data_IF_048457139588
#
_entry.id   IF_048457139588
#
_cell.length_a   1.000
_cell.length_b   1.000
_cell.length_c   1.000
_cell.angle_alpha   90.00
_cell.angle_beta   90.00
_cell.angle_gamma   90.00
#
_symmetry.space_group_name_H-M   'P 1'
#
loop_
_entity.id
_entity.type
_entity.pdbx_description
1 polymer ?
#
# COMPACT_ATOMS: atom_id res chain seq x y z
N UNK A 1 26.13 -22.51 1.99
CA UNK A 1 24.91 -23.41 2.17
C UNK A 1 23.55 -22.90 3.41
N UNK A 2 22.86 -23.47 3.09
CA UNK A 2 21.51 -22.84 3.65
C UNK A 2 21.31 -23.23 5.43
N UNK A 3 22.22 -24.13 5.72
CA UNK A 3 22.75 -23.91 7.53
C UNK A 3 23.87 -23.23 7.78
N UNK A 4 24.48 -22.36 6.83
CA UNK A 4 25.37 -22.03 7.54
C UNK A 4 24.92 -20.35 7.43
N UNK A 5 24.20 -19.89 6.61
CA UNK A 5 23.17 -18.08 6.32
C UNK A 5 22.06 -18.40 7.61
N UNK A 6 21.64 -19.40 7.95
CA UNK A 6 21.44 -19.89 9.13
C UNK A 6 21.37 -19.63 10.55
N UNK A 7 23.14 -20.15 10.93
CA UNK A 7 23.96 -19.98 11.86
C UNK A 7 24.60 -18.57 11.85
N UNK A 8 24.75 -18.13 10.82
CA UNK A 8 25.04 -15.90 10.39
C UNK A 8 23.96 -15.66 10.97
N UNK A 9 22.51 -15.37 10.63
CA UNK A 9 21.58 -15.15 11.15
C UNK A 9 21.08 -15.12 12.84
N UNK A 10 21.66 -16.31 13.10
CA UNK A 10 21.54 -16.59 14.33
C UNK A 10 22.88 -15.76 15.23
N UNK A 11 23.86 -15.71 15.27
CA UNK A 11 25.07 -15.06 15.56
C UNK A 11 24.64 -13.41 15.46
N UNK A 12 23.88 -13.11 14.53
CA UNK A 12 23.78 -11.69 14.46
C UNK A 12 22.68 -11.04 14.77
N UNK A 13 22.04 -11.86 15.48
CA UNK A 13 20.90 -11.41 17.00
C UNK A 13 21.32 -11.94 18.16
N UNK A 14 21.99 -10.50 18.72
CA UNK A 14 22.03 -10.30 20.30
C UNK A 14 21.06 -9.73 19.70
N UNK A 15 19.95 -9.31 19.83
CA UNK A 15 18.89 -8.07 19.72
C UNK A 15 18.46 -8.26 20.57
N UNK A 16 17.52 -7.33 21.10
CA UNK A 16 16.75 -7.05 22.64
C UNK A 16 15.71 -8.00 22.65
N UNK A 17 15.36 -8.39 23.56
CA UNK A 17 14.47 -9.67 23.93
C UNK A 17 13.03 -9.54 23.06
N UNK A 18 12.60 -8.38 23.26
CA UNK A 18 11.04 -8.00 21.71
C UNK A 18 11.61 -8.65 20.55
N UNK A 19 12.71 -8.36 20.08
CA UNK A 19 13.10 -8.65 18.59
C UNK A 19 13.69 -9.90 18.56
N UNK A 20 14.14 -10.82 19.51
CA UNK A 20 14.18 -12.33 19.40
C UNK A 20 12.44 -12.88 19.55
N UNK A 21 11.21 -12.36 20.51
CA UNK A 21 10.44 -13.07 20.09
C UNK A 21 9.47 -12.47 18.82
N UNK A 22 10.13 -11.32 18.06
CA UNK A 22 9.37 -11.02 16.96
C UNK A 22 9.83 -11.77 15.72
N UNK A 23 11.24 -12.19 16.22
CA UNK A 23 11.87 -13.47 14.85
C UNK A 23 11.37 -15.12 15.01
N UNK A 24 11.50 -15.02 16.65
CA UNK A 24 10.91 -16.33 16.30
C UNK A 24 9.46 -16.54 16.33
N UNK A 25 8.94 -15.35 16.37
CA UNK A 25 7.32 -15.48 15.61
C UNK A 25 7.09 -15.54 14.42
N UNK A 26 7.99 -14.90 13.86
CA UNK A 26 8.07 -15.12 12.30
C UNK A 26 8.83 -16.37 11.82
N UNK A 27 9.83 -16.79 12.16
CA UNK A 27 10.42 -17.59 11.85
C UNK A 27 10.05 -19.08 11.68
N UNK A 28 9.09 -19.46 12.80
CA UNK A 28 7.95 -20.48 13.18
C UNK A 28 7.17 -20.67 11.71
N UNK A 29 6.81 -19.92 11.21
CA UNK A 29 5.47 -19.51 10.01
C UNK A 29 5.65 -19.28 8.83
N UNK A 30 6.76 -18.84 8.46
CA UNK A 30 7.68 -17.50 6.80
C UNK A 30 8.67 -19.06 6.18
N UNK A 31 8.55 -18.79 4.98
CA UNK A 31 9.55 -18.62 4.06
C UNK A 31 9.99 -16.70 3.61
N UNK A 32 11.51 -16.64 4.35
CA UNK A 32 12.54 -15.52 3.88
C UNK A 32 12.28 -15.97 2.66
N UNK A 33 11.76 -15.08 1.46
CA UNK A 33 11.99 -14.72 0.26
C UNK A 33 13.04 -14.17 -0.74
N UNK A 34 13.03 -12.95 -0.21
CA UNK A 34 13.72 -11.95 -0.26
C UNK A 34 14.52 -10.95 0.93
N UNK A 35 15.63 -10.48 0.74
CA UNK A 35 16.35 -9.60 2.10
C UNK A 35 17.40 -8.83 1.00
N UNK A 36 17.33 -7.99 1.58
CA UNK A 36 18.60 -6.94 1.39
C UNK A 36 19.51 -6.44 2.74
N UNK A 37 20.70 -6.87 3.08
CA UNK A 37 21.63 -6.52 3.72
C UNK A 37 22.59 -5.90 3.61
N UNK A 38 23.03 -4.97 4.41
CA UNK A 38 24.11 -4.19 4.54
C UNK A 38 24.90 -3.94 5.61
N UNK A 39 26.42 -4.60 5.41
CA UNK A 39 27.48 -4.96 6.53
C UNK A 39 27.84 -3.30 7.15
N UNK A 40 27.89 -3.03 8.18
CA UNK A 40 28.40 -1.76 9.12
C UNK A 40 29.40 -1.72 9.92
N UNK A 41 30.07 -1.47 10.01
CA UNK A 41 31.24 -1.21 11.42
C UNK A 41 30.50 -0.58 12.39
N UNK A 42 30.49 -1.39 13.04
CA UNK A 42 29.99 -0.56 14.51
C UNK A 42 30.96 0.24 15.52
N UNK A 43 30.11 1.21 15.91
CA UNK A 43 30.71 2.68 16.65
C UNK A 43 32.04 1.84 17.60
N UNK A 44 31.94 1.43 17.84
CA UNK A 44 33.09 0.57 18.61
C UNK A 44 34.60 -0.12 17.58
N UNK A 45 34.47 0.33 15.89
CA UNK A 45 35.35 -0.44 15.34
C UNK A 45 35.70 -2.10 15.14
N UNK A 46 35.36 -2.47 15.91
CA UNK A 46 35.90 -3.40 16.45
C UNK A 46 34.93 -4.49 15.76
N UNK A 47 33.40 -4.58 15.99
CA UNK A 47 32.50 -5.55 15.96
C UNK A 47 31.75 -4.78 14.10
N UNK A 48 31.39 -6.00 13.46
CA UNK A 48 30.83 -5.49 12.45
C UNK A 48 29.27 -5.97 12.41
N UNK A 49 28.39 -5.20 12.37
CA UNK A 49 27.03 -4.80 12.32
C UNK A 49 26.40 -4.98 10.96
N UNK A 50 25.08 -6.31 10.99
CA UNK A 50 24.33 -6.41 9.68
C UNK A 50 23.34 -5.87 9.78
N UNK A 51 22.58 -4.61 9.23
CA UNK A 51 21.34 -4.24 8.79
C UNK A 51 20.83 -5.30 7.91
N UNK A 52 19.42 -5.21 8.18
CA UNK A 52 19.12 -5.82 7.46
C UNK A 52 17.48 -4.48 7.14
N UNK A 53 17.65 -4.20 5.83
CA UNK A 53 16.92 -3.58 5.42
C UNK A 53 16.11 -3.64 4.61
N UNK A 54 15.56 -4.45 4.15
CA UNK A 54 13.98 -4.96 3.14
C UNK A 54 13.83 -6.28 3.45
N UNK A 55 12.63 -6.66 3.80
CA UNK A 55 12.09 -8.20 3.80
C UNK A 55 10.71 -8.19 3.39
N UNK A 56 11.08 -9.19 2.50
CA UNK A 56 9.76 -9.76 1.79
C UNK A 56 9.05 -10.85 2.36
N UNK A 57 7.87 -11.27 2.94
CA UNK A 57 7.96 -12.36 3.83
C UNK A 57 6.23 -13.04 3.22
N UNK A 58 6.27 -14.29 2.39
CA UNK A 58 5.15 -14.83 1.93
C UNK A 58 4.44 -16.10 2.99
N UNK A 59 3.25 -15.74 2.79
CA UNK A 59 2.65 -16.72 3.85
C UNK A 59 1.78 -18.23 2.87
N UNK A 60 2.47 -18.96 2.83
CA UNK A 60 0.97 -20.19 2.81
C UNK A 60 -0.04 -20.57 3.76
N UNK A 61 -1.14 -19.81 3.37
CA UNK A 61 -2.37 -19.60 3.76
C UNK A 61 -2.74 -21.44 4.11
N UNK A 62 -3.02 -21.35 5.38
CA UNK A 62 -3.18 -22.83 5.79
C UNK A 62 -5.11 -23.50 5.58
N UNK A 63 -5.07 -24.04 5.09
CA UNK A 63 -6.33 -24.47 4.35
C UNK A 63 -6.94 -24.39 3.21
N UNK A 64 -5.94 -23.95 1.68
CA UNK A 64 -6.28 -24.10 0.17
C UNK A 64 -5.07 -24.71 0.18
N UNK A 65 -5.42 -25.90 -0.84
CA UNK A 65 -4.97 -26.95 -1.39
C UNK A 65 -4.29 -25.92 -2.55
N UNK A 66 -2.78 -25.75 -2.65
CA UNK A 66 -2.14 -26.11 -4.04
C UNK A 66 -1.54 -24.79 -3.27
N UNK A 67 -0.49 -24.03 -2.66
CA UNK A 67 0.69 -23.10 -1.73
C UNK A 67 0.46 -21.93 -2.70
N UNK A 68 -0.68 -21.63 -2.63
CA UNK A 68 -1.31 -20.36 -3.08
C UNK A 68 -1.18 -19.20 -2.09
N UNK A 69 -0.23 -17.96 -2.24
CA UNK A 69 -0.38 -16.99 -1.78
C UNK A 69 -1.42 -16.01 -2.31
N UNK A 70 -2.01 -15.91 -0.83
CA UNK A 70 -3.18 -14.74 -0.75
C UNK A 70 -3.18 -13.45 -0.58
N UNK A 71 -2.39 -13.25 0.41
CA UNK A 71 -1.82 -12.30 1.29
C UNK A 71 -0.36 -11.71 1.05
N UNK A 72 0.33 -10.98 0.62
CA UNK A 72 1.87 -10.33 0.63
C UNK A 72 1.73 -9.51 2.46
N UNK A 73 2.71 -10.07 3.52
CA UNK A 73 3.05 -9.48 4.63
C UNK A 73 4.34 -8.75 4.19
N UNK A 74 4.38 -7.57 4.64
CA UNK A 74 5.49 -6.60 4.80
C UNK A 74 5.64 -5.64 6.13
N UNK A 75 6.64 -5.75 6.14
CA UNK A 75 7.18 -4.64 7.17
C UNK A 75 7.39 -3.06 6.66
N UNK A 76 6.51 -2.45 5.53
CA UNK A 76 6.81 -1.18 4.71
C UNK A 76 7.64 -0.31 5.28
N UNK A 77 8.63 0.21 5.17
CA UNK A 77 9.62 1.37 5.50
C UNK A 77 9.07 2.75 4.59
N UNK A 78 8.12 3.01 4.28
CA UNK A 78 7.47 3.86 3.97
C UNK A 78 6.68 5.29 5.40
N UNK A 79 6.77 6.22 4.93
CA UNK A 79 6.46 7.54 6.27
C UNK A 79 5.40 8.42 5.52
N UNK A 80 4.64 8.97 6.04
CA UNK A 80 3.60 10.42 5.43
C UNK A 80 4.47 11.49 5.36
N UNK A 81 5.76 11.14 5.80
CA UNK A 81 6.72 12.22 5.61
C UNK A 81 7.03 12.41 4.05
N UNK A 82 7.15 11.19 3.43
CA UNK A 82 8.01 10.85 2.69
C UNK A 82 7.01 10.56 0.62
N UNK A 83 5.59 11.04 1.54
CA UNK A 83 4.38 10.59 0.32
C UNK A 83 4.03 12.74 0.23
N UNK A 84 4.08 12.88 -1.00
CA UNK A 84 3.71 14.11 -1.34
C UNK A 84 2.28 13.94 -1.43
N UNK A 85 1.34 15.32 -1.02
CA UNK A 85 0.24 15.62 -1.04
C UNK A 85 -0.59 14.57 0.05
N UNK A 86 -2.23 14.30 -0.23
CA UNK A 86 -3.08 14.19 0.17
C UNK A 86 -3.13 14.48 1.72
N UNK A 87 -2.73 15.59 2.05
CA UNK A 87 -2.94 15.91 3.82
C UNK A 87 -4.03 15.82 4.30
N UNK A 88 -5.07 15.85 3.91
CA UNK A 88 -6.28 15.63 4.47
C UNK A 88 -6.73 13.96 5.07
N UNK A 89 -5.93 13.18 4.15
CA UNK A 89 -6.03 11.63 4.25
C UNK A 89 -5.60 11.01 5.28
N UNK A 90 -3.97 11.82 4.95
CA UNK A 90 -3.10 11.54 5.92
C UNK A 90 -2.91 12.04 8.13
N UNK A 91 -4.06 13.04 7.62
CA UNK A 91 -4.58 13.59 9.01
C UNK A 91 -5.80 12.60 9.25
N UNK A 92 -6.69 12.56 8.75
CA UNK A 92 -7.47 11.31 9.37
C UNK A 92 -7.10 9.92 9.41
N UNK A 93 -5.78 9.68 8.88
CA UNK A 93 -5.18 8.33 9.06
C UNK A 93 -4.58 8.57 10.43
N UNK A 94 -3.83 9.66 10.66
CA UNK A 94 -2.74 9.87 11.64
C UNK A 94 -4.05 9.69 12.92
N UNK A 95 -5.42 10.07 13.02
CA UNK A 95 -5.99 10.11 13.76
C UNK A 95 -6.40 8.48 14.32
N UNK A 96 -6.49 7.63 13.29
CA UNK A 96 -6.57 6.22 13.64
C UNK A 96 -5.70 5.47 13.81
N UNK A 97 -4.49 6.21 13.61
CA UNK A 97 -2.83 5.53 14.37
C UNK A 97 -3.09 5.67 15.77
N UNK A 98 -3.50 7.31 16.31
CA UNK A 98 -3.43 7.43 17.75
C UNK A 98 -4.45 6.77 18.63
N UNK A 99 -5.65 6.57 17.71
CA UNK A 99 -6.55 5.70 18.04
C UNK A 99 -6.46 4.08 18.47
N UNK A 100 -5.63 3.48 17.57
CA UNK A 100 -5.20 2.18 17.78
C UNK A 100 -3.62 1.79 18.49
N UNK A 101 -3.46 2.84 19.01
CA UNK A 101 -2.11 3.36 19.78
C UNK A 101 -2.54 3.37 21.32
N UNK A 102 -3.93 4.58 21.57
CA UNK A 102 -4.80 4.49 22.65
C UNK A 102 -5.94 4.66 22.94
N UNK A 103 -6.26 2.98 22.53
CA UNK A 103 -7.61 3.07 22.46
C UNK A 103 -8.35 3.14 23.69
N UNK A 104 -7.85 3.22 24.79
CA UNK A 104 -8.51 3.40 26.05
C UNK A 104 -9.18 4.76 26.36
N UNK A 105 -8.76 5.56 25.92
CA UNK A 105 -9.02 7.22 25.94
C UNK A 105 -9.89 7.70 24.96
N UNK A 106 -10.10 7.16 24.42
CA UNK A 106 -11.00 7.14 23.07
C UNK A 106 -12.16 6.45 23.78
N UNK A 107 -12.19 5.11 23.78
CA UNK A 107 -13.69 4.57 24.51
C UNK A 107 -14.37 4.89 25.52
N UNK A 108 -13.36 5.32 26.67
CA UNK A 108 -13.95 6.43 27.83
C UNK A 108 -14.37 7.33 27.58
N UNK A 109 -14.02 8.32 26.33
CA UNK A 109 -14.89 9.67 25.53
C UNK A 109 -16.31 8.81 24.86
N UNK A 110 -16.52 7.64 25.30
CA UNK A 110 -17.66 7.49 24.09
C UNK A 110 -17.37 7.11 22.60
N UNK A 111 -16.22 7.14 22.30
CA UNK A 111 -15.74 7.27 20.80
C UNK A 111 -15.95 5.67 20.39
N UNK A 112 -16.56 5.11 19.38
CA UNK A 112 -16.07 3.80 18.64
C UNK A 112 -15.50 3.47 17.47
N UNK A 113 -14.44 2.66 17.49
CA UNK A 113 -13.44 2.46 16.70
C UNK A 113 -14.34 1.94 15.34
N UNK A 114 -13.44 2.58 14.62
CA UNK A 114 -14.27 2.70 12.98
C UNK A 114 -13.80 0.98 12.07
N UNK A 115 -15.02 0.06 12.02
CA UNK A 115 -14.85 -1.45 11.66
C UNK A 115 -13.48 -1.42 10.21
N UNK A 116 -13.91 -0.37 9.18
CA UNK A 116 -12.52 0.04 8.24
C UNK A 116 -13.04 1.53 7.95
N UNK A 117 -11.95 1.75 6.91
CA UNK A 117 -11.46 2.83 6.81
C UNK A 117 -11.93 2.43 4.86
N UNK A 118 -12.31 3.17 3.85
CA UNK A 118 -12.56 2.89 2.52
C UNK A 118 -11.68 4.58 2.28
N UNK A 119 -10.28 4.58 1.47
CA UNK A 119 -9.49 5.22 0.36
C UNK A 119 -10.26 5.49 -1.22
N UNK A 120 -10.33 6.17 -1.22
CA UNK A 120 -11.37 6.62 -2.85
C UNK A 120 -11.05 7.43 -3.20
N UNK A 121 -10.40 7.03 -5.21
CA UNK A 121 -9.88 8.53 -5.94
C UNK A 121 -9.12 7.76 -7.01
N UNK A 122 -9.05 8.28 -7.85
CA UNK A 122 -8.55 8.08 -9.42
C UNK A 122 -7.26 7.37 -9.16
N UNK A 123 -6.79 6.22 -9.90
CA UNK A 123 -5.55 5.65 -9.87
C UNK A 123 -4.53 6.63 -10.26
N UNK A 124 -3.75 5.89 -9.36
CA UNK A 124 -2.20 6.78 -9.23
C UNK A 124 -1.92 7.65 -8.18
N UNK A 125 -2.87 7.73 -7.19
CA UNK A 125 -2.73 8.94 -6.59
C UNK A 125 -2.42 8.76 -5.30
N UNK A 126 -1.92 7.31 -5.02
CA UNK A 126 -0.74 7.09 -3.84
C UNK A 126 -1.56 6.10 -2.78
N UNK A 127 -2.68 6.04 -3.04
CA UNK A 127 -3.96 5.15 -1.98
C UNK A 127 -2.95 3.79 -1.40
N UNK A 128 -2.28 3.45 -1.54
CA UNK A 128 -1.54 1.62 -1.57
C UNK A 128 -0.50 2.49 -0.53
N UNK A 129 0.58 3.74 -1.02
CA UNK A 129 1.62 4.14 -0.56
C UNK A 129 0.94 4.34 1.10
N UNK A 130 -0.14 5.30 1.14
CA UNK A 130 -1.13 5.74 2.38
C UNK A 130 -1.13 4.64 3.31
N UNK A 131 -1.44 3.70 2.69
CA UNK A 131 -1.91 2.52 3.54
C UNK A 131 -0.28 1.80 4.35
N UNK A 132 0.78 1.70 3.12
CA UNK A 132 2.10 1.48 3.66
C UNK A 132 2.16 2.15 5.19
N UNK A 133 2.47 3.67 4.57
CA UNK A 133 2.83 4.57 5.43
C UNK A 133 1.88 4.64 6.96
N UNK A 134 0.45 3.92 7.32
CA UNK A 134 0.29 3.99 8.03
C UNK A 134 0.60 2.83 9.01
N UNK A 135 0.69 1.56 8.24
CA UNK A 135 1.29 0.67 8.80
C UNK A 135 2.41 0.32 9.47
N UNK A 136 3.67 1.70 8.94
CA UNK A 136 4.95 1.78 9.34
C UNK A 136 4.54 2.51 10.24
N UNK A 137 4.00 4.10 10.47
CA UNK A 137 3.57 4.64 11.47
C UNK A 137 2.94 3.91 12.92
N UNK A 138 2.02 3.10 12.61
CA UNK A 138 1.21 2.36 13.45
C UNK A 138 2.26 1.45 14.14
N UNK A 139 3.60 0.98 13.87
CA UNK A 139 3.90 -0.55 14.24
C UNK A 139 3.52 -1.75 14.06
N UNK A 140 2.65 -1.89 12.79
CA UNK A 140 1.67 -2.77 13.00
C UNK A 140 2.33 -3.82 12.06
N UNK A 141 1.69 -4.98 11.71
CA UNK A 141 1.90 -5.86 10.44
C UNK A 141 0.73 -5.43 9.58
N UNK A 142 1.85 -5.27 8.50
CA UNK A 142 0.88 -4.44 7.00
C UNK A 142 0.47 -6.12 6.25
N UNK A 143 -0.70 -6.55 6.05
CA UNK A 143 -1.41 -7.72 5.09
C UNK A 143 -1.50 -6.91 4.01
N UNK A 144 -1.55 -7.66 2.59
CA UNK A 144 -2.17 -6.55 1.66
C UNK A 144 -2.70 -7.86 0.69
N UNK A 145 -3.92 -7.71 -0.17
CA UNK A 145 -4.92 -9.06 -0.90
C UNK A 145 -5.39 -7.70 -1.91
N UNK A 146 -5.74 -8.33 -3.20
CA UNK A 146 -6.17 -7.68 -4.43
C UNK A 146 -7.26 -8.46 -4.28
N UNK A 147 -8.43 -7.50 -4.62
CA UNK A 147 -9.69 -7.88 -5.06
C UNK A 147 -10.05 -8.86 -5.92
N UNK A 148 -9.35 -8.25 -6.93
CA UNK A 148 -9.43 -9.35 -8.26
C UNK A 148 -8.69 -11.07 -7.76
N UNK A 149 -7.92 -11.13 -6.80
CA UNK A 149 -7.90 -12.56 -6.94
C UNK A 149 -8.80 -12.73 -6.60
N UNK A 150 -9.76 -12.35 -5.43
CA UNK A 150 -10.58 -13.23 -4.91
C UNK A 150 -11.85 -14.50 -6.07
N UNK A 151 -11.42 -13.43 -6.95
CA UNK A 151 -12.34 -13.84 -8.11
C UNK A 151 -11.96 -14.99 -9.71
N UNK A 152 -10.25 -14.87 -9.22
CA UNK A 152 -9.82 -15.74 -10.39
C UNK A 152 -9.65 -17.43 -9.75
N UNK A 153 -10.08 -17.52 -8.64
CA UNK A 153 -10.06 -19.19 -8.32
C UNK A 153 -11.37 -19.89 -8.70
N UNK A 154 -11.24 -21.22 -8.88
CA UNK A 154 -12.33 -22.03 -8.81
C UNK A 154 -13.61 -21.62 -8.62
N UNK A 155 -14.69 -22.33 -8.83
CA UNK A 155 -15.92 -21.49 -8.75
C UNK A 155 -16.31 -22.25 -7.18
N UNK A 156 -16.55 -21.34 -6.27
CA UNK A 156 -16.64 -21.58 -4.88
C UNK A 156 -15.62 -21.43 -4.26
N UNK A 157 -14.04 -21.51 -3.90
CA UNK A 157 -13.36 -21.32 -3.55
C UNK A 157 -12.92 -19.59 -3.06
N UNK A 158 -13.68 -18.87 -3.46
CA UNK A 158 -13.38 -17.52 -3.39
C UNK A 158 -13.73 -17.27 -1.44
N UNK A 159 -15.19 -17.08 -1.08
CA UNK A 159 -15.42 -17.44 0.43
C UNK A 159 -14.96 -18.12 1.09
N UNK A 160 -14.04 -18.99 1.06
CA UNK A 160 -13.28 -19.89 1.72
C UNK A 160 -11.75 -18.93 1.81
N UNK A 161 -11.15 -18.34 0.70
CA UNK A 161 -9.76 -17.71 0.40
C UNK A 161 -10.54 -16.09 1.32
N UNK A 162 -11.44 -15.52 1.47
CA UNK A 162 -12.01 -14.64 2.43
C UNK A 162 -11.51 -14.83 4.09
N UNK A 163 -12.21 -15.87 4.50
CA UNK A 163 -12.40 -16.47 5.50
C UNK A 163 -10.77 -16.71 6.02
N UNK A 164 -9.80 -17.30 5.12
CA UNK A 164 -8.52 -17.87 5.27
C UNK A 164 -7.86 -16.53 5.92
N UNK A 165 -8.08 -15.79 4.44
CA UNK A 165 -7.08 -14.08 4.85
C UNK A 165 -7.56 -13.33 6.26
N UNK A 166 -8.75 -13.12 6.61
CA UNK A 166 -9.04 -12.92 7.98
C UNK A 166 -8.49 -13.66 9.08
N UNK A 167 -8.69 -15.08 8.58
CA UNK A 167 -7.79 -15.88 10.04
C UNK A 167 -6.39 -16.00 10.19
N UNK A 168 -5.84 -15.33 8.96
CA UNK A 168 -4.29 -15.40 9.28
C UNK A 168 -4.07 -13.88 9.59
N UNK A 169 -4.89 -12.61 9.06
CA UNK A 169 -4.81 -11.40 9.69
C UNK A 169 -4.59 -11.24 11.41
N UNK A 170 -5.83 -12.47 12.03
CA UNK A 170 -5.72 -12.34 13.40
C UNK A 170 -4.71 -12.99 14.20
N UNK A 171 -3.97 -13.74 13.29
CA UNK A 171 -2.94 -14.80 13.70
C UNK A 171 -1.87 -13.61 13.56
N UNK A 172 -1.90 -13.09 12.93
CA UNK A 172 -0.87 -12.11 13.34
C UNK A 172 -0.88 -10.50 13.85
N UNK A 173 -2.25 -10.29 14.45
CA UNK A 173 -2.40 -9.03 15.08
C UNK A 173 -1.60 -8.75 16.04
N UNK A 174 -1.29 -7.16 16.46
CA UNK A 174 -2.07 -6.11 15.47
C UNK A 174 -1.58 -6.16 14.04
N UNK A 175 -2.97 -5.69 13.17
CA UNK A 175 -2.81 -6.43 11.92
C UNK A 175 -3.45 -5.15 10.98
N UNK A 176 -2.83 -4.75 10.16
CA UNK A 176 -3.38 -3.54 9.24
C UNK A 176 -3.82 -4.33 7.90
N UNK A 177 -4.97 -4.77 7.61
CA UNK A 177 -5.42 -5.51 6.30
C UNK A 177 -5.95 -4.64 5.29
N UNK A 178 -5.12 -4.66 4.17
CA UNK A 178 -4.65 -3.80 3.04
C UNK A 178 -5.59 -4.70 1.96
N UNK A 179 -6.92 -4.08 1.53
CA UNK A 179 -7.44 -5.00 0.21
C UNK A 179 -7.40 -3.57 -0.44
N UNK A 180 -6.61 -4.00 -1.53
CA UNK A 180 -6.82 -3.11 -2.95
C UNK A 180 -8.03 -3.57 -3.78
N UNK A 181 -8.05 -2.68 -4.68
CA UNK A 181 -9.02 -3.00 -5.94
C UNK A 181 -10.55 -3.63 -4.98
N UNK A 182 -10.94 -3.19 -4.18
CA UNK A 182 -12.13 -3.79 -3.50
C UNK A 182 -12.82 -3.45 -4.50
N UNK A 183 -12.95 -3.00 -5.13
CA UNK A 183 -14.51 -2.77 -6.46
C UNK A 183 -14.55 -4.08 -7.33
N UNK A 184 -13.42 -5.00 -7.31
CA UNK A 184 -13.48 -6.27 -7.89
C UNK A 184 -14.32 -6.98 -7.40
N UNK A 185 -14.43 -6.89 -6.33
CA UNK A 185 -15.37 -7.90 -5.19
C UNK A 185 -16.92 -7.28 -5.60
N UNK A 186 -16.51 -5.85 -5.12
CA UNK A 186 -17.57 -4.83 -4.24
C UNK A 186 -18.80 -3.94 -5.71
N UNK A 187 -18.16 -4.43 -7.01
CA UNK A 187 -19.47 -3.56 -7.55
C UNK A 187 -20.68 -4.08 -7.39
N UNK A 188 -21.88 -3.42 -7.84
CA UNK A 188 -23.41 -3.16 -7.60
C UNK A 188 -23.46 -4.34 -8.35
N UNK A 189 -24.90 -4.99 -8.06
CA UNK A 189 -25.07 -6.50 -9.02
C UNK A 189 -26.04 -6.16 -10.14
N UNK A 190 -25.93 -5.17 -10.94
CA UNK A 190 -27.18 -4.85 -11.72
C UNK A 190 -26.41 -5.04 -13.01
N UNK A 191 -25.29 -5.89 -13.33
CA UNK A 191 -25.00 -6.64 -14.53
C UNK A 191 -24.79 -8.13 -14.26
N UNK A 192 -25.94 -8.34 -15.14
CA UNK A 192 -26.28 -9.90 -15.07
C UNK A 192 -25.42 -10.72 -15.76
N UNK A 193 -24.80 -11.86 -15.42
CA UNK A 193 -23.77 -13.09 -15.56
C UNK A 193 -22.75 -14.05 -14.46
N UNK A 194 -21.99 -12.70 -14.09
CA UNK A 194 -21.61 -13.23 -12.77
C UNK A 194 -21.79 -13.81 -11.46
N UNK A 195 -23.09 -13.59 -11.24
CA UNK A 195 -23.64 -12.78 -10.21
C UNK A 195 -23.40 -13.63 -8.77
N UNK A 196 -23.71 -15.08 -8.78
CA UNK A 196 -23.53 -15.78 -7.56
C UNK A 196 -22.16 -15.94 -7.17
N UNK A 197 -21.36 -16.19 -7.71
CA UNK A 197 -20.10 -16.37 -6.85
C UNK A 197 -19.07 -15.07 -6.75
N UNK A 198 -19.33 -13.75 -7.15
CA UNK A 198 -19.00 -12.64 -6.28
C UNK A 198 -20.38 -12.37 -5.39
N UNK A 199 -21.17 -12.30 -5.49
CA UNK A 199 -22.22 -12.35 -4.13
C UNK A 199 -21.82 -13.18 -3.00
N UNK A 200 -21.33 -14.27 -3.05
CA UNK A 200 -20.84 -15.34 -1.84
C UNK A 200 -19.80 -14.60 -1.57
N UNK A 201 -18.38 -14.63 -2.43
CA UNK A 201 -17.47 -13.77 -1.50
C UNK A 201 -17.62 -12.15 -0.98
N UNK A 202 -18.42 -11.39 -1.26
CA UNK A 202 -18.65 -9.90 -1.21
C UNK A 202 -19.75 -10.71 0.42
N UNK A 203 -20.18 -11.57 0.58
CA UNK A 203 -20.82 -12.10 1.50
C UNK A 203 -20.56 -12.98 3.02
N UNK A 204 -19.02 -13.15 2.44
CA UNK A 204 -18.32 -13.52 2.98
C UNK A 204 -17.13 -12.57 3.80
N UNK A 205 -16.50 -11.62 2.78
CA UNK A 205 -16.46 -10.27 2.96
C UNK A 205 -17.14 -9.63 4.34
N UNK A 206 -18.26 -9.65 3.97
CA UNK A 206 -19.13 -8.66 4.86
C UNK A 206 -19.50 -9.10 6.56
N UNK A 207 -19.37 -10.73 6.44
CA UNK A 207 -19.36 -11.21 7.90
C UNK A 207 -18.47 -11.46 8.50
N UNK A 208 -17.02 -11.29 7.91
CA UNK A 208 -15.71 -10.97 8.28
C UNK A 208 -15.93 -9.64 8.78
N UNK A 209 -16.04 -8.88 8.21
CA UNK A 209 -16.35 -7.71 9.02
C UNK A 209 -16.58 -6.83 10.05
N UNK A 210 -18.50 -7.77 9.94
CA UNK A 210 -19.03 -7.69 11.27
C UNK A 210 -18.35 -8.48 12.44
N UNK A 211 -17.86 -9.62 12.40
CA UNK A 211 -17.44 -10.40 13.33
C UNK A 211 -16.26 -9.80 14.26
N UNK A 212 -15.70 -8.18 13.63
CA UNK A 212 -14.56 -7.84 14.38
C UNK A 212 -14.39 -7.23 15.39
N UNK A 213 -14.09 -8.27 16.99
CA UNK A 213 -13.19 -7.45 18.22
C UNK A 213 -11.89 -6.10 17.89
N UNK A 214 -12.37 -5.03 18.12
CA UNK A 214 -11.97 -3.90 17.72
C UNK A 214 -11.33 -3.46 18.64
N UNK A 215 -11.32 -4.57 19.73
CA UNK A 215 -10.47 -4.08 20.99
C UNK A 215 -9.75 -5.27 21.49
N UNK A 216 -8.64 -5.22 21.82
CA UNK A 216 -7.57 -6.44 22.47
C UNK A 216 -6.65 -7.11 21.47
N UNK A 217 -6.25 -7.81 22.39
CA UNK A 217 -4.87 -8.90 21.66
C UNK A 217 -5.57 -9.46 20.18
N UNK A 218 -6.23 -8.95 19.53
CA UNK A 218 -6.80 -9.79 17.91
C UNK A 218 -7.02 -8.49 17.04
N UNK A 219 -6.64 -7.33 17.35
CA UNK A 219 -6.46 -6.42 16.75
C UNK A 219 -6.55 -6.41 15.29
N UNK A 220 -6.97 -6.48 14.16
CA UNK A 220 -7.14 -6.57 12.55
C UNK A 220 -7.88 -5.06 12.47
N UNK A 221 -7.00 -3.90 11.59
CA UNK A 221 -8.11 -2.86 10.96
C UNK A 221 -7.78 -3.06 9.40
N UNK A 222 -9.13 -2.86 8.96
CA UNK A 222 -9.23 -2.90 7.71
C UNK A 222 -8.98 -1.97 7.15
N UNK A 223 -7.99 -1.89 5.73
CA UNK A 223 -7.91 -0.41 5.28
C UNK A 223 -8.51 -0.97 3.69
N UNK A 224 -9.09 -0.42 3.24
CA UNK A 224 -9.31 -0.36 1.32
C UNK A 224 -9.47 0.21 0.59
N UNK A 225 -9.08 -0.13 -0.51
CA UNK A 225 -8.62 1.16 -1.46
C UNK A 225 -9.78 0.70 -2.78
N UNK A 226 -10.33 1.95 -3.72
CA UNK A 226 -10.97 1.55 -4.74
C UNK A 226 -10.78 2.83 -5.55
N UNK A 227 -10.93 2.76 -7.03
CA UNK A 227 -10.50 3.89 -7.63
C UNK A 227 -11.82 4.43 -8.15
N UNK A 228 -13.08 3.89 -7.50
CA UNK A 228 -14.42 4.40 -7.69
C UNK A 228 -14.68 5.64 -6.77
N UNK A 229 -15.01 7.26 -7.46
CA UNK A 229 -15.60 8.19 -6.84
C UNK A 229 -16.91 7.58 -5.95
N UNK A 230 -16.54 7.37 -4.50
CA UNK A 230 -18.11 6.74 -3.80
C UNK A 230 -18.99 7.61 -3.00
N UNK A 231 -18.63 9.14 -3.03
CA UNK A 231 -19.15 9.97 -2.41
C UNK A 231 -19.97 11.02 -3.84
N UNK A 232 -19.30 10.48 -4.99
CA UNK A 232 -19.36 11.68 -6.18
C UNK A 232 -20.07 10.88 -7.44
N UNK A 233 -20.03 10.64 -8.75
CA UNK A 233 -20.64 10.16 -9.46
C UNK A 233 -20.63 8.98 -8.95
N UNK A 234 -19.56 8.27 -8.71
CA UNK A 234 -19.68 6.64 -8.66
C UNK A 234 -20.27 6.01 -7.65
N UNK A 235 -21.04 6.99 -6.75
CA UNK A 235 -21.50 6.78 -5.73
C UNK A 235 -22.47 4.76 -5.55
N UNK A 236 -23.07 4.55 -6.25
CA UNK A 236 -23.87 3.49 -6.72
C UNK A 236 -22.85 2.50 -7.61
N UNK A 237 -21.69 2.63 -7.69
CA UNK A 237 -21.34 1.21 -8.42
C UNK A 237 -20.67 0.65 -7.69
N UNK A 238 -20.19 0.79 -6.14
CA UNK A 238 -20.51 -0.16 -5.08
C UNK A 238 -21.82 -0.51 -4.32
N UNK A 239 -21.59 -1.82 -3.91
CA UNK A 239 -22.76 -2.05 -3.24
C UNK A 239 -22.84 -1.26 -1.52
N UNK A 240 -24.16 -1.23 -0.98
CA UNK A 240 -24.45 -0.39 -0.60
C UNK A 240 -24.63 -0.83 0.78
N UNK A 241 -24.47 -2.02 1.22
CA UNK A 241 -23.76 -2.82 2.05
C UNK A 241 -22.49 -3.27 2.73
N UNK A 242 -21.62 -3.00 1.32
CA UNK A 242 -20.43 -2.99 1.95
C UNK A 242 -19.51 -1.76 2.34
N UNK A 243 -20.52 -0.37 1.13
CA UNK A 243 -20.09 0.66 1.60
C UNK A 243 -20.39 1.25 3.38
N UNK A 244 -21.31 0.29 3.81
CA UNK A 244 -22.20 0.46 5.44
C UNK A 244 -21.04 -0.31 6.35
N UNK A 245 -20.03 -0.81 5.53
CA UNK A 245 -19.07 -1.62 6.52
C UNK A 245 -18.11 -0.22 6.70
N UNK A 246 -17.65 -0.03 5.90
CA UNK A 246 -16.47 1.28 6.07
C UNK A 246 -17.11 2.56 6.79
N UNK A 247 -16.84 2.98 8.18
CA UNK A 247 -17.07 3.80 8.74
C UNK A 247 -16.65 5.41 8.22
N UNK A 248 -15.51 5.37 7.32
CA UNK A 248 -14.92 6.58 7.11
C UNK A 248 -14.62 6.33 5.52
N UNK A 249 -14.78 7.38 4.83
CA UNK A 249 -14.39 7.28 3.42
C UNK A 249 -13.59 8.44 2.99
N UNK A 250 -12.74 7.79 2.89
CA UNK A 250 -11.44 8.84 2.44
C UNK A 250 -11.01 9.14 1.21
N UNK A 251 -11.06 10.44 0.44
CA UNK A 251 -10.93 10.66 -0.63
C UNK A 251 -9.28 10.96 -0.55
N UNK A 252 -8.55 10.81 -1.57
CA UNK A 252 -7.53 10.54 -2.40
C UNK A 252 -7.51 11.53 -3.75
N UNK A 253 -7.38 12.92 -3.41
CA UNK A 253 -7.01 13.37 -4.44
C UNK A 253 -6.07 14.08 -5.49
N UNK A 254 -6.44 14.60 -6.75
CA UNK A 254 -5.31 14.61 -7.17
C UNK A 254 -3.91 15.69 -6.70
N UNK A 255 -3.03 15.47 -7.03
CA UNK A 255 -1.92 16.67 -6.40
C UNK A 255 -2.47 17.91 -7.40
N UNK A 256 -2.72 19.20 -5.81
CA UNK A 256 -2.53 20.47 -6.02
C UNK A 256 -1.45 21.07 -6.78
N UNK A 257 -1.18 22.20 -7.20
CA UNK A 257 0.13 22.91 -8.04
C UNK A 257 1.35 22.98 -6.88
N UNK A 258 1.13 23.23 -5.61
CA UNK A 258 2.42 23.33 -5.37
C UNK A 258 2.99 21.39 -4.77
N UNK A 259 2.28 20.74 -4.54
CA UNK A 259 2.68 19.15 -4.30
C UNK A 259 3.29 19.13 -5.61
N UNK A 260 2.90 19.14 -6.75
CA UNK A 260 3.81 18.88 -7.70
C UNK A 260 4.42 19.10 -7.83
N UNK A 261 4.58 20.85 -7.69
CA UNK A 261 6.10 21.21 -7.68
C UNK A 261 7.46 20.78 -6.84
N UNK A 262 6.29 20.68 -5.64
CA UNK A 262 7.26 19.71 -4.76
C UNK A 262 7.92 18.53 -5.01
N UNK A 263 7.37 17.91 -5.86
CA UNK A 263 7.34 16.69 -6.36
C UNK A 263 8.73 16.71 -7.25
N UNK A 264 8.36 17.82 -8.59
CA UNK A 264 9.62 17.89 -9.65
C UNK A 264 10.55 17.51 -8.73
N UNK A 265 10.75 18.72 -7.59
CA UNK A 265 12.07 19.27 -7.28
C UNK A 265 12.96 18.34 -6.47
N UNK A 266 12.02 17.33 -5.96
CA UNK A 266 12.43 16.20 -5.11
C UNK A 266 12.95 15.51 -5.80
N UNK A 267 12.54 14.68 -7.60
CA UNK A 267 12.73 14.15 -8.56
C UNK A 267 14.01 14.47 -9.16
N UNK A 268 14.36 15.92 -9.25
CA UNK A 268 15.03 16.59 -9.99
C UNK A 268 16.50 15.93 -8.48
N UNK A 269 16.10 16.36 -7.39
CA UNK A 269 17.48 15.91 -6.23
C UNK A 269 18.02 14.56 -6.05
N UNK A 270 16.83 13.56 -6.34
CA UNK A 270 17.10 12.33 -6.50
C UNK A 270 17.69 11.95 -8.20
N UNK A 271 17.48 12.68 -9.24
CA UNK A 271 17.95 12.18 -10.59
C UNK A 271 18.63 12.86 -11.52
N UNK A 272 20.44 13.13 -10.90
CA UNK A 272 20.85 13.92 -12.11
C UNK A 272 20.79 13.93 -13.36
N UNK A 273 20.13 13.15 -14.22
CA UNK A 273 19.70 13.22 -15.02
C UNK A 273 18.70 14.33 -15.42
N UNK A 274 17.65 14.81 -14.12
CA UNK A 274 16.88 15.51 -14.27
C UNK A 274 17.39 17.21 -14.15
N UNK A 275 17.96 18.12 -15.06
CA UNK A 275 18.38 18.87 -14.57
C UNK A 275 17.50 20.37 -15.01
N UNK A 276 16.61 20.56 -15.00
CA UNK A 276 15.61 21.59 -15.44
C UNK A 276 15.47 22.71 -14.31
N UNK A 277 15.22 24.15 -14.46
CA UNK A 277 15.42 24.89 -13.51
C UNK A 277 14.27 24.83 -12.65
N UNK A 278 14.09 25.68 -11.31
CA UNK A 278 13.00 26.30 -10.88
C UNK A 278 12.07 26.70 -11.95
N UNK A 279 12.20 27.62 -12.58
CA UNK A 279 11.64 27.99 -13.24
C UNK A 279 10.48 27.50 -14.23
N UNK A 280 11.38 26.21 -14.77
CA UNK A 280 11.01 24.94 -15.60
C UNK A 280 9.71 24.21 -14.78
N UNK A 281 10.52 23.51 -13.50
CA UNK A 281 9.63 22.68 -12.55
C UNK A 281 7.98 23.69 -12.46
N UNK A 282 8.20 25.13 -12.01
CA UNK A 282 7.11 26.07 -11.88
C UNK A 282 5.89 25.85 -12.80
N UNK A 283 6.85 25.70 -14.47
CA UNK A 283 5.64 25.65 -15.42
C UNK A 283 5.57 24.46 -15.86
N UNK A 284 6.26 23.22 -15.28
CA UNK A 284 5.76 21.87 -15.77
C UNK A 284 5.00 21.54 -15.04
N UNK A 285 4.89 22.27 -13.58
CA UNK A 285 3.90 21.97 -12.50
C UNK A 285 2.54 22.89 -12.75
N UNK A 286 2.62 23.72 -13.55
CA UNK A 286 1.15 24.39 -13.98
C UNK A 286 0.66 23.43 -14.99
N UNK A 287 1.48 23.42 -16.28
CA UNK A 287 0.69 22.56 -17.37
C UNK A 287 0.43 20.96 -16.75
N UNK A 288 0.83 20.38 -15.61
CA UNK A 288 0.39 19.13 -15.52
C UNK A 288 -0.63 19.22 -14.76
N UNK A 289 -1.64 20.20 -14.39
CA UNK A 289 -3.08 20.06 -14.04
C UNK A 289 -3.95 19.27 -14.13
N UNK A 290 -4.36 18.23 -13.48
CA UNK A 290 -5.26 17.05 -13.18
C UNK A 290 -4.21 15.74 -13.67
N UNK A 291 -3.00 15.75 -13.59
CA UNK A 291 -2.13 14.76 -13.42
C UNK A 291 -2.24 13.93 -12.26
N UNK A 292 -1.82 12.55 -12.00
CA UNK A 292 -1.13 11.93 -11.09
C UNK A 292 -0.11 12.24 -10.92
N UNK A 293 0.70 12.30 -9.39
CA UNK A 293 2.34 11.93 -9.17
C UNK A 293 2.80 10.76 -10.25
N UNK A 294 2.03 9.73 -9.71
CA UNK A 294 2.63 8.59 -10.63
C UNK A 294 2.43 8.73 -11.89
N UNK A 295 1.79 9.37 -13.01
CA UNK A 295 2.04 10.22 -14.12
C UNK A 295 3.12 10.77 -14.86
N UNK A 296 3.04 12.11 -13.93
CA UNK A 296 4.33 12.29 -14.16
C UNK A 296 5.88 11.94 -14.02
N UNK A 297 5.76 11.19 -13.32
CA UNK A 297 7.00 10.76 -12.41
C UNK A 297 7.20 9.50 -14.15
N UNK A 298 6.08 8.78 -14.63
CA UNK A 298 6.13 8.22 -15.52
C UNK A 298 6.72 8.89 -16.70
N UNK A 299 6.15 10.06 -17.21
CA UNK A 299 6.69 11.11 -18.12
C UNK A 299 8.25 11.25 -17.59
N UNK A 300 8.07 12.28 -17.09
CA UNK A 300 9.86 12.07 -16.09
C UNK A 300 10.82 11.07 -16.84
N UNK A 301 10.06 9.71 -16.24
CA UNK A 301 11.14 8.36 -16.85
C UNK A 301 11.36 8.62 -18.25
N UNK A 302 10.27 8.33 -19.25
CA UNK A 302 10.27 8.66 -20.66
C UNK A 302 11.47 9.65 -21.34
N UNK A 303 11.04 11.08 -20.75
CA UNK A 303 12.17 12.03 -20.96
C UNK A 303 13.01 11.74 -20.68
N UNK A 304 14.22 10.76 -19.47
CA UNK A 304 14.99 10.21 -19.01
C UNK A 304 15.97 8.90 -20.11
N UNK A 305 14.58 8.31 -20.79
CA UNK A 305 14.77 7.38 -21.82
C UNK A 305 15.18 7.75 -23.14
N UNK A 306 14.42 9.00 -23.54
CA UNK A 306 14.58 9.51 -24.78
C UNK A 306 15.89 9.95 -24.62
N UNK A 307 16.72 11.04 -23.81
CA UNK A 307 17.80 11.51 -23.51
C UNK A 307 19.02 10.68 -23.96
N UNK A 308 18.91 9.20 -23.00
CA UNK A 308 19.55 8.31 -22.98
C UNK A 308 19.66 7.98 -24.83
N UNK A 309 18.96 7.68 -25.20
CA UNK A 309 19.11 7.31 -26.48
C UNK A 309 19.62 8.09 -27.40
N UNK A 310 19.07 9.58 -27.34
CA UNK A 310 20.03 10.55 -28.19
C UNK A 310 21.43 10.70 -27.61
N UNK A 311 22.03 10.18 -26.84
CA UNK A 311 23.44 10.47 -26.18
C UNK A 311 23.20 11.61 -25.30
N UNK A 312 22.66 12.14 -24.74
CA UNK A 312 22.43 13.74 -23.94
C UNK A 312 22.70 12.94 -22.48
N UNK A 313 23.42 13.37 -21.50
CA UNK A 313 23.94 13.44 -20.43
C UNK A 313 22.40 14.08 -19.58
N UNK A 314 21.98 14.50 -20.29
CA UNK A 314 20.33 15.29 -19.21
C UNK A 314 19.66 15.59 -20.32
N UNK A 315 18.46 15.68 -19.16
CA UNK A 315 16.90 15.70 -20.32
C UNK A 315 17.27 17.70 -20.55
N UNK A 316 17.08 17.84 -21.56
CA UNK A 316 17.06 18.93 -22.58
C UNK A 316 15.73 19.44 -22.08
N UNK A 317 14.95 21.02 -22.31
CA UNK A 317 14.06 21.66 -22.26
C UNK A 317 12.90 21.07 -23.52
N UNK A 318 13.62 20.81 -24.57
CA UNK A 318 12.59 20.25 -25.89
C UNK A 318 12.41 18.95 -25.52
N UNK A 319 13.07 18.24 -24.66
CA UNK A 319 12.89 16.14 -24.52
C UNK A 319 11.91 16.15 -23.64
N UNK A 320 12.17 17.35 -22.65
CA UNK A 320 10.86 17.44 -21.53
C UNK A 320 9.16 17.94 -22.13
N UNK A 321 9.17 18.57 -22.98
CA UNK A 321 7.97 19.54 -23.65
C UNK A 321 7.33 18.03 -24.16
N UNK A 322 8.34 17.41 -25.66
CA UNK A 322 8.01 16.23 -26.35
C UNK A 322 7.41 15.44 -25.31
N UNK A 323 8.25 15.32 -24.24
CA UNK A 323 7.36 13.71 -23.69
C UNK A 323 6.43 14.09 -22.74
N UNK A 324 6.20 15.10 -22.47
CA UNK A 324 5.07 15.95 -21.70
C UNK A 324 3.63 16.11 -22.49
N UNK A 325 3.69 16.44 -23.86
CA UNK A 325 3.24 16.98 -24.82
C UNK A 325 2.47 14.97 -25.92
N UNK A 326 3.58 14.42 -25.37
CA UNK A 326 3.12 13.01 -26.32
C UNK A 326 2.06 12.08 -25.11
N UNK A 327 2.20 12.50 -24.12
CA UNK A 327 1.38 11.76 -22.78
C UNK A 327 -0.29 12.66 -22.81
N UNK A 328 -0.05 14.06 -23.51
CA UNK A 328 -1.73 14.77 -23.33
C UNK A 328 -2.59 14.23 -24.64
N UNK A 329 -1.90 13.84 -25.82
CA UNK A 329 -2.52 13.32 -26.83
C UNK A 329 -3.37 11.73 -26.64
N UNK A 330 -3.88 11.51 -25.55
CA UNK A 330 -4.43 10.43 -25.47
C UNK A 330 -4.04 8.99 -25.89
N UNK A 331 -2.75 8.90 -26.37
CA UNK A 331 -2.20 7.82 -26.81
C UNK A 331 -1.61 6.44 -25.45
N UNK A 332 -1.91 6.80 -24.58
CA UNK A 332 -1.44 5.84 -23.11
C UNK A 332 -2.57 4.60 -22.67
N UNK A 333 -3.00 3.90 -24.07
CA UNK A 333 -3.00 2.11 -23.62
C UNK A 333 -2.55 1.14 -24.07
N UNK A 334 -1.04 1.41 -24.56
CA UNK A 334 -0.12 0.60 -24.79
C UNK A 334 1.39 0.73 -24.39
N UNK A 335 1.73 0.98 -23.30
CA UNK A 335 3.00 0.93 -22.49
C UNK A 335 3.30 0.34 -21.39
#
# INVERSE_FOLDING_TARGET
DFKDAALEVRNLFQMTADMEKSVRRLTRYHQVVDYSSKRRLAEDGTSAEVVLTDFQLRYAVEGVDSGRILAETERPNVTFDEIIGAEDAKEELRFFIDYMKHPQQYIEKGFHPPKGVLLHGVPGTGKTMLAKAMATEADMTFMSAEGSQFLKKYVGEGPEAIHALFRTARKYAPTILFIDEIDAIGKNRQSAGDSNSRADILNALLTEMSGFKTTGESQVFVLAATNFDVEGKDRFSLDSALLRRFDRKILVDLPNREERLRFLKQRREKSPALAFSDEEADRIAAGSAGMTLSRIKLILGYAMRCAAQQHFEKVTDDILDEAFASFDDGQTEAL
#
